data_IF_823851503897
#
_entry.id   IF_823851503897
#
_cell.length_a   1.000
_cell.length_b   1.000
_cell.length_c   1.000
_cell.angle_alpha   90.00
_cell.angle_beta   90.00
_cell.angle_gamma   90.00
#
_symmetry.space_group_name_H-M   'P 1'
#
loop_
_entity.id
_entity.type
_entity.pdbx_description
1 polymer ?
#
# COMPACT_ATOMS: atom_id res chain seq x y z
N UNK A 1 95.67 50.06 49.86
CA UNK A 1 95.04 49.03 49.13
C UNK A 1 93.86 48.19 49.84
N UNK A 2 92.67 49.21 50.21
CA UNK A 2 91.34 49.23 50.86
C UNK A 2 90.34 49.15 50.70
N UNK A 3 90.04 49.81 49.82
CA UNK A 3 88.96 50.78 49.24
C UNK A 3 88.60 49.98 48.11
N UNK A 4 89.18 49.29 46.94
CA UNK A 4 89.24 48.08 45.64
C UNK A 4 88.17 46.68 46.12
N UNK A 5 88.81 46.67 47.61
CA UNK A 5 88.43 44.82 47.51
C UNK A 5 86.89 44.74 48.18
N UNK A 6 86.33 46.03 48.68
CA UNK A 6 84.84 46.27 48.82
C UNK A 6 83.87 46.19 48.16
N UNK A 7 83.98 47.03 46.64
CA UNK A 7 83.17 47.28 46.09
C UNK A 7 83.09 45.75 44.83
N UNK A 8 84.09 44.77 44.97
CA UNK A 8 84.13 43.26 44.05
C UNK A 8 83.02 42.55 45.21
N UNK A 9 83.49 42.91 46.13
CA UNK A 9 82.41 41.72 47.09
C UNK A 9 81.38 42.09 47.08
N UNK A 10 80.70 43.61 46.93
CA UNK A 10 79.59 43.92 46.75
C UNK A 10 78.75 43.75 45.57
N UNK A 11 79.70 43.64 43.94
CA UNK A 11 78.93 43.53 43.03
C UNK A 11 78.64 42.23 42.99
N UNK A 12 79.75 41.39 43.30
CA UNK A 12 79.67 39.83 43.26
C UNK A 12 78.35 38.99 43.85
N UNK A 13 78.66 39.71 45.28
CA UNK A 13 77.08 39.60 46.06
C UNK A 13 75.75 39.61 45.24
N UNK A 14 75.51 41.08 44.88
CA UNK A 14 74.29 41.37 44.18
C UNK A 14 74.00 40.34 43.14
N UNK A 15 75.41 40.29 41.98
CA UNK A 15 75.02 39.38 40.79
C UNK A 15 74.70 38.34 41.04
N UNK A 16 75.16 37.26 42.33
CA UNK A 16 74.57 35.95 42.82
C UNK A 16 73.32 36.13 43.65
N UNK A 17 72.66 37.22 43.79
CA UNK A 17 71.54 37.37 44.40
C UNK A 17 70.61 37.41 43.47
N UNK A 18 70.78 38.40 42.41
CA UNK A 18 70.23 38.90 40.90
C UNK A 18 70.07 37.11 40.29
N UNK A 19 71.20 36.72 40.12
CA UNK A 19 71.03 35.90 38.97
C UNK A 19 70.27 34.24 39.89
N UNK A 20 71.02 34.33 41.39
CA UNK A 20 69.52 33.19 42.49
C UNK A 20 68.32 33.27 42.62
N UNK A 21 67.62 34.70 42.30
CA UNK A 21 66.82 34.94 41.87
C UNK A 21 65.98 34.74 41.17
N UNK A 22 66.63 34.74 39.85
CA UNK A 22 66.51 34.53 38.04
C UNK A 22 66.22 33.03 37.47
N UNK A 23 67.41 32.13 38.90
CA UNK A 23 67.30 30.94 38.62
C UNK A 23 65.92 30.17 39.68
N UNK A 24 65.99 31.12 40.53
CA UNK A 24 64.62 30.62 41.47
C UNK A 24 63.37 30.64 40.50
N UNK A 25 63.05 31.84 39.99
CA UNK A 25 62.05 32.44 38.90
C UNK A 25 62.29 31.23 37.89
N UNK A 26 63.45 31.05 37.40
CA UNK A 26 63.58 30.43 36.10
C UNK A 26 62.55 28.70 36.19
N UNK A 27 63.54 28.43 37.64
CA UNK A 27 63.02 26.80 38.26
C UNK A 27 61.66 26.63 38.31
N UNK A 28 60.66 27.82 38.82
CA UNK A 28 59.31 28.04 39.72
C UNK A 28 58.15 28.56 37.80
N UNK A 29 59.15 29.12 37.32
CA UNK A 29 58.13 29.24 35.63
C UNK A 29 58.55 27.91 34.94
N UNK A 30 59.39 27.09 35.00
CA UNK A 30 59.53 25.96 34.31
C UNK A 30 58.43 24.79 35.02
N UNK A 31 58.60 24.64 36.24
CA UNK A 31 57.52 23.96 36.94
C UNK A 31 55.84 24.12 36.73
N UNK A 32 55.76 25.77 36.98
CA UNK A 32 54.90 25.82 36.57
C UNK A 32 54.34 25.91 35.06
N UNK A 33 55.00 26.07 33.98
CA UNK A 33 54.71 25.71 32.61
C UNK A 33 54.57 24.68 32.16
N UNK A 34 55.06 23.42 32.70
CA UNK A 34 54.93 21.99 32.61
C UNK A 34 53.35 21.44 33.14
N UNK A 35 53.00 21.90 34.54
CA UNK A 35 52.15 21.94 35.20
C UNK A 35 51.23 22.72 34.79
N UNK A 36 51.23 23.75 33.90
CA UNK A 36 49.77 24.51 32.95
C UNK A 36 49.91 23.98 32.01
N UNK A 37 50.51 22.89 31.03
CA UNK A 37 50.46 22.50 29.83
C UNK A 37 50.28 20.92 30.15
N UNK A 38 50.38 20.00 31.52
CA UNK A 38 49.51 18.64 31.25
C UNK A 38 48.60 18.73 32.25
N UNK A 39 47.58 20.28 32.96
CA UNK A 39 46.63 20.63 33.44
C UNK A 39 45.40 21.10 32.18
N UNK A 40 45.74 21.56 30.80
CA UNK A 40 45.63 22.51 29.26
C UNK A 40 45.38 20.81 28.64
N UNK A 41 46.41 20.07 28.20
CA UNK A 41 45.98 18.81 27.63
C UNK A 41 44.96 17.84 28.26
N UNK A 42 44.98 17.59 30.21
CA UNK A 42 43.70 16.90 30.25
C UNK A 42 42.71 17.88 30.19
N UNK A 43 42.30 19.12 30.60
CA UNK A 43 40.91 19.43 30.11
C UNK A 43 40.83 19.89 28.84
N UNK A 44 41.36 19.60 27.45
CA UNK A 44 41.79 19.68 26.21
C UNK A 44 40.70 18.44 25.66
N UNK A 45 41.12 17.08 26.88
CA UNK A 45 40.96 15.56 26.40
C UNK A 45 39.45 15.31 26.92
N UNK A 46 38.92 16.06 27.92
CA UNK A 46 38.11 15.98 28.80
C UNK A 46 36.79 16.76 28.11
N UNK A 47 36.92 17.57 27.83
CA UNK A 47 36.55 18.66 26.55
C UNK A 47 36.07 17.79 25.31
N UNK A 48 36.87 17.58 24.70
CA UNK A 48 36.95 16.69 23.45
C UNK A 48 35.93 15.36 23.50
N UNK A 49 35.66 14.39 24.81
CA UNK A 49 34.81 13.81 25.20
C UNK A 49 33.75 14.14 25.56
N UNK A 50 33.36 15.36 26.23
CA UNK A 50 31.90 16.24 26.51
C UNK A 50 31.60 16.59 25.41
N UNK A 51 32.68 17.14 24.28
CA UNK A 51 32.08 17.67 22.60
C UNK A 51 31.61 16.44 22.06
N UNK A 52 32.42 15.17 22.35
CA UNK A 52 31.40 14.08 21.15
C UNK A 52 30.33 13.59 21.73
N UNK A 53 30.44 13.07 22.83
CA UNK A 53 29.08 13.01 23.89
C UNK A 53 28.09 13.74 23.57
N UNK A 54 28.07 15.08 23.60
CA UNK A 54 26.86 16.18 23.66
C UNK A 54 26.40 16.18 21.59
N UNK A 55 26.90 15.80 20.99
CA UNK A 55 26.68 15.27 19.55
C UNK A 55 25.89 14.26 19.39
N UNK A 56 26.14 13.01 20.42
CA UNK A 56 25.43 12.02 20.74
C UNK A 56 23.94 12.45 21.00
N UNK A 57 23.93 12.82 21.84
CA UNK A 57 23.13 13.04 22.99
C UNK A 57 22.03 14.41 21.92
N UNK A 58 22.71 15.20 21.63
CA UNK A 58 21.56 15.65 20.40
C UNK A 58 21.30 14.39 19.30
N UNK A 59 21.89 13.89 18.86
CA UNK A 59 20.88 12.62 17.73
C UNK A 59 20.13 12.18 18.19
N UNK A 60 20.38 11.45 19.81
CA UNK A 60 19.32 11.12 20.81
C UNK A 60 17.72 11.98 20.29
N UNK A 61 18.19 13.51 21.11
CA UNK A 61 17.22 14.35 21.20
C UNK A 61 16.18 14.65 19.73
N UNK A 62 17.22 14.34 18.84
CA UNK A 62 16.40 14.71 17.40
C UNK A 62 15.59 13.36 17.18
N UNK A 63 16.01 12.40 17.51
CA UNK A 63 14.85 11.24 17.18
C UNK A 63 13.90 11.17 17.98
N UNK A 64 13.99 11.51 19.27
CA UNK A 64 12.83 11.48 20.19
C UNK A 64 12.06 13.00 20.02
N UNK A 65 12.42 13.55 18.86
CA UNK A 65 11.65 14.90 18.20
C UNK A 65 11.26 14.57 16.70
N UNK A 66 11.28 13.34 16.03
CA UNK A 66 11.29 13.07 15.31
C UNK A 66 9.52 11.76 15.15
N UNK A 67 8.61 11.24 14.52
CA UNK A 67 7.57 10.21 14.77
C UNK A 67 8.18 9.07 15.64
N UNK A 68 9.26 9.02 15.39
CA UNK A 68 9.62 8.01 15.60
C UNK A 68 9.92 7.45 17.42
N UNK A 69 9.25 8.31 18.12
CA UNK A 69 9.45 8.23 19.63
C UNK A 69 8.57 7.15 20.49
N UNK A 70 7.84 6.49 19.32
CA UNK A 70 6.63 5.90 19.50
C UNK A 70 6.13 6.22 20.97
N UNK A 71 5.79 8.35 21.01
CA UNK A 71 4.23 8.43 21.70
C UNK A 71 5.71 8.81 23.74
N UNK A 72 7.29 8.09 23.35
CA UNK A 72 7.89 7.91 24.43
C UNK A 72 7.97 9.18 25.16
N UNK A 73 8.35 10.49 24.39
CA UNK A 73 8.62 11.70 24.49
C UNK A 73 7.83 12.36 25.24
N UNK A 74 6.56 11.87 25.33
CA UNK A 74 5.65 12.74 26.05
C UNK A 74 4.74 12.13 27.21
N UNK A 75 5.38 10.56 27.40
CA UNK A 75 5.20 9.98 28.69
C UNK A 75 6.36 10.86 30.09
N UNK A 76 5.49 11.30 31.15
CA UNK A 76 6.17 11.67 32.53
C UNK A 76 7.65 11.49 32.79
N UNK A 77 8.01 9.91 32.22
CA UNK A 77 9.42 9.61 32.42
C UNK A 77 10.01 10.18 30.96
N UNK A 78 9.46 10.28 30.06
CA UNK A 78 10.29 10.56 28.70
C UNK A 78 10.89 11.77 28.59
N UNK A 79 9.75 12.88 29.25
CA UNK A 79 9.71 14.82 29.48
C UNK A 79 10.97 14.98 30.17
N UNK A 80 11.38 14.09 31.62
CA UNK A 80 12.06 14.41 32.46
C UNK A 80 12.85 14.07 32.34
N UNK A 81 13.78 12.76 31.26
CA UNK A 81 14.90 12.52 31.09
C UNK A 81 15.18 12.96 29.78
N UNK A 82 14.11 13.35 28.93
CA UNK A 82 14.62 15.17 28.13
C UNK A 82 15.30 15.81 28.41
N UNK A 83 14.54 16.44 29.42
CA UNK A 83 14.73 17.68 30.12
C UNK A 83 15.82 17.77 30.67
N UNK A 84 16.24 16.71 31.65
CA UNK A 84 17.50 16.19 32.39
C UNK A 84 18.94 16.67 31.40
N UNK A 85 18.42 15.71 30.36
CA UNK A 85 19.60 15.91 29.39
C UNK A 85 19.57 16.97 28.21
N UNK A 86 18.87 18.01 28.24
CA UNK A 86 18.87 19.47 28.12
C UNK A 86 19.61 20.02 28.88
N UNK A 87 19.40 19.68 29.77
CA UNK A 87 19.96 21.06 30.91
C UNK A 87 21.21 20.35 31.39
N UNK A 88 21.59 19.39 30.95
CA UNK A 88 22.66 18.61 31.01
C UNK A 88 24.01 18.99 29.98
N UNK A 89 23.04 19.36 28.62
CA UNK A 89 24.01 19.62 27.55
C UNK A 89 24.13 21.59 27.90
N UNK A 90 23.27 22.01 28.57
CA UNK A 90 23.41 23.59 28.60
C UNK A 90 24.50 23.85 29.22
N UNK A 91 24.69 23.32 30.51
CA UNK A 91 25.89 23.47 31.46
C UNK A 91 27.11 22.77 31.14
N UNK A 92 26.98 21.56 29.92
CA UNK A 92 28.38 21.66 29.44
C UNK A 92 29.06 22.57 28.62
N UNK A 93 28.17 23.30 27.80
CA UNK A 93 28.77 24.56 26.97
C UNK A 93 29.38 25.57 27.47
N UNK A 94 29.27 25.47 28.63
CA UNK A 94 30.10 27.07 29.53
C UNK A 94 31.13 26.93 29.83
N UNK A 95 32.55 26.47 29.59
CA UNK A 95 33.66 25.83 30.00
C UNK A 95 34.55 26.61 28.94
N UNK A 96 35.48 28.09 29.25
CA UNK A 96 36.80 27.95 28.67
C UNK A 96 38.26 27.82 28.96
N UNK A 97 38.82 27.77 28.27
CA UNK A 97 40.49 27.38 29.18
C UNK A 97 40.76 28.95 29.18
N UNK A 98 40.71 29.52 30.83
CA UNK A 98 41.52 30.54 31.41
C UNK A 98 43.37 30.53 30.73
N UNK A 99 43.63 32.07 30.71
CA UNK A 99 45.28 31.63 30.53
C UNK A 99 45.71 31.32 31.85
N UNK A 100 46.88 30.29 31.75
CA UNK A 100 47.97 29.23 32.71
C UNK A 100 48.98 29.85 32.74
N UNK A 101 49.37 30.38 33.51
CA UNK A 101 51.03 30.96 34.15
C UNK A 101 51.38 30.65 35.48
N UNK A 102 50.47 30.56 36.25
CA UNK A 102 51.08 29.82 37.41
C UNK A 102 50.39 28.43 38.08
N UNK A 103 51.34 28.25 39.56
CA UNK A 103 50.95 26.58 39.49
C UNK A 103 49.18 26.13 40.15
N UNK A 104 49.06 27.76 40.85
CA UNK A 104 47.41 27.54 41.11
C UNK A 104 46.68 27.41 40.53
N UNK A 105 46.81 28.55 38.75
CA UNK A 105 46.26 28.25 37.41
C UNK A 105 46.09 27.31 37.15
N UNK A 106 47.01 26.18 36.86
CA UNK A 106 47.01 24.98 36.63
C UNK A 106 46.26 24.02 37.40
N UNK A 107 46.34 24.28 38.57
CA UNK A 107 45.86 23.29 39.43
C UNK A 107 44.13 23.56 39.67
N UNK A 108 43.85 25.05 39.11
CA UNK A 108 42.20 25.22 38.61
C UNK A 108 41.46 24.28 37.17
N UNK A 109 42.43 24.56 36.50
CA UNK A 109 42.28 23.95 35.36
C UNK A 109 41.86 22.26 35.38
N UNK A 110 43.04 21.92 36.26
CA UNK A 110 43.11 20.35 36.27
C UNK A 110 41.81 20.08 37.10
N UNK A 111 41.09 21.00 38.06
CA UNK A 111 39.99 20.69 38.98
C UNK A 111 38.72 20.96 37.95
N UNK A 112 38.79 21.98 36.88
CA UNK A 112 37.41 22.19 35.92
C UNK A 112 37.46 21.01 34.78
N UNK A 113 38.53 20.17 34.53
CA UNK A 113 39.13 19.37 33.98
C UNK A 113 38.16 18.06 34.41
N UNK A 114 38.41 17.95 35.75
CA UNK A 114 37.89 16.63 36.37
C UNK A 114 36.42 17.09 36.65
N UNK A 115 36.10 17.68 37.46
CA UNK A 115 34.50 18.81 37.15
C UNK A 115 33.94 17.88 35.73
N UNK A 116 34.30 18.40 34.12
CA UNK A 116 33.87 18.27 33.29
C UNK A 116 34.14 16.15 32.92
N UNK A 117 34.77 15.55 33.44
CA UNK A 117 34.91 14.56 33.52
C UNK A 117 33.22 13.68 34.08
N UNK A 118 33.29 14.53 35.26
CA UNK A 118 32.19 13.96 35.90
C UNK A 118 30.78 14.40 35.74
N UNK A 119 30.97 15.40 34.94
CA UNK A 119 29.54 16.24 34.24
C UNK A 119 29.54 15.02 32.75
N UNK A 120 30.48 14.50 32.31
CA UNK A 120 30.70 13.67 31.23
C UNK A 120 29.88 12.06 31.92
N UNK A 121 30.10 11.68 33.21
CA UNK A 121 29.62 10.28 33.42
C UNK A 121 28.24 10.50 33.62
N UNK A 122 27.90 11.72 34.63
CA UNK A 122 26.16 12.08 34.60
C UNK A 122 25.43 12.05 33.25
N UNK A 123 26.20 12.81 32.68
CA UNK A 123 25.83 12.94 31.34
C UNK A 123 25.56 11.54 29.96
N UNK A 124 26.47 10.37 30.26
CA UNK A 124 26.08 9.13 29.29
C UNK A 124 25.28 8.49 30.55
N UNK A 125 25.25 8.53 31.62
CA UNK A 125 24.13 7.92 32.58
C UNK A 125 22.67 8.43 32.13
N UNK A 126 22.63 9.62 31.98
CA UNK A 126 21.24 10.27 31.51
C UNK A 126 20.89 10.20 30.26
N UNK A 127 22.17 9.91 29.03
CA UNK A 127 21.96 9.47 27.61
C UNK A 127 21.34 7.42 27.90
N UNK A 128 22.34 6.60 28.54
CA UNK A 128 21.75 5.66 28.47
C UNK A 128 20.28 5.06 29.45
N UNK A 129 19.60 5.70 30.27
CA UNK A 129 18.86 6.22 31.23
C UNK A 129 17.63 6.22 29.93
N UNK A 130 17.52 7.70 29.49
CA UNK A 130 16.85 8.05 27.94
C UNK A 130 16.88 6.79 27.07
N UNK A 131 17.55 6.29 26.34
CA UNK A 131 17.85 5.42 25.49
C UNK A 131 17.11 4.03 25.94
N UNK A 132 17.63 3.38 26.70
CA UNK A 132 17.04 2.48 27.98
C UNK A 132 15.18 2.14 28.16
N UNK A 133 14.69 3.52 28.70
CA UNK A 133 13.62 3.52 28.35
C UNK A 133 12.77 3.76 27.03
N UNK A 134 13.48 4.36 26.24
CA UNK A 134 12.90 4.58 24.88
C UNK A 134 12.28 3.27 24.49
N UNK A 135 13.87 2.29 24.27
CA UNK A 135 13.53 1.18 23.81
C UNK A 135 12.43 -0.04 24.65
N UNK A 136 12.49 0.39 25.92
CA UNK A 136 11.65 -0.15 26.97
C UNK A 136 10.14 0.35 26.58
N UNK A 137 9.94 1.14 26.07
CA UNK A 137 8.55 1.71 25.58
C UNK A 137 8.64 1.25 24.21
N UNK A 138 9.08 1.33 23.13
CA UNK A 138 9.06 1.08 21.93
C UNK A 138 8.64 -0.34 21.27
N UNK A 139 9.44 -1.16 22.23
CA UNK A 139 9.79 -2.86 22.23
C UNK A 139 8.24 -3.52 21.79
N UNK A 140 7.58 -3.24 22.55
CA UNK A 140 5.65 -3.57 22.58
C UNK A 140 5.30 -3.46 21.75
N UNK A 141 4.95 -1.99 21.24
CA UNK A 141 4.58 -1.44 20.69
C UNK A 141 4.60 -1.52 19.23
N UNK A 142 5.99 -2.04 18.86
CA UNK A 142 6.57 -2.58 17.65
C UNK A 142 6.20 -3.68 17.15
N UNK A 143 6.00 -4.68 18.44
CA UNK A 143 5.91 -6.12 17.94
C UNK A 143 4.18 -6.18 17.85
N UNK A 144 3.51 -5.43 18.63
CA UNK A 144 1.88 -5.65 18.30
C UNK A 144 1.62 -4.47 17.02
N UNK A 145 2.95 -3.73 16.56
CA UNK A 145 2.07 -3.25 14.81
C UNK A 145 2.85 -4.43 14.24
N UNK A 146 3.71 -5.55 14.29
CA UNK A 146 4.80 -6.26 13.58
C UNK A 146 3.30 -7.63 13.52
N UNK A 147 2.57 -7.98 14.64
CA UNK A 147 1.95 -8.78 14.56
C UNK A 147 0.41 -8.33 13.87
N UNK A 148 0.04 -7.43 13.84
CA UNK A 148 -1.30 -6.46 13.77
C UNK A 148 -0.64 -6.92 11.79
N UNK A 149 0.11 -6.18 11.40
CA UNK A 149 0.31 -6.64 9.97
C UNK A 149 0.58 -7.65 9.33
N UNK A 150 1.22 -8.76 9.99
CA UNK A 150 1.22 -10.64 9.53
C UNK A 150 -0.03 -11.13 9.49
N UNK A 151 -0.91 -10.20 10.46
CA UNK A 151 -1.84 -10.96 10.49
C UNK A 151 -3.05 -10.50 9.16
N UNK A 152 -2.50 -9.27 9.23
CA UNK A 152 -3.61 -8.54 8.01
C UNK A 152 -2.98 -9.55 6.85
N UNK A 153 -1.56 -9.61 6.28
CA UNK A 153 -1.44 -10.54 5.07
C UNK A 153 -2.10 -11.74 4.97
N UNK A 154 -1.71 -12.18 6.82
CA UNK A 154 -2.21 -13.91 6.44
C UNK A 154 -4.01 -13.74 6.32
N UNK A 155 -4.32 -12.93 6.79
CA UNK A 155 -6.13 -12.70 6.35
C UNK A 155 -6.07 -12.59 4.84
N UNK A 156 -5.44 -11.35 4.50
CA UNK A 156 -5.56 -11.16 3.10
C UNK A 156 -5.49 -12.50 1.92
N UNK A 157 -4.30 -12.57 2.83
CA UNK A 157 -3.89 -14.51 1.66
C UNK A 157 -5.02 -15.37 1.69
N UNK A 158 -5.75 -15.98 2.95
CA UNK A 158 -6.87 -16.91 3.32
C UNK A 158 -7.92 -16.36 2.31
N UNK A 159 -8.01 -14.87 2.50
CA UNK A 159 -9.45 -14.80 1.74
C UNK A 159 -9.28 -14.72 0.41
N UNK A 160 -7.70 -14.76 -0.62
CA UNK A 160 -7.33 -14.40 -1.57
C UNK A 160 -7.86 -15.91 -2.24
N UNK A 161 -6.92 -16.89 -1.50
CA UNK A 161 -7.12 -18.63 -1.24
C UNK A 161 -8.75 -18.85 -2.06
N UNK A 162 -9.54 -18.62 -1.04
CA UNK A 162 -10.97 -19.34 -0.72
C UNK A 162 -11.46 -18.85 -2.14
N UNK A 163 -11.18 -17.48 -2.26
CA UNK A 163 -11.69 -17.02 -3.53
C UNK A 163 -11.56 -17.43 -4.70
N UNK A 164 -10.10 -18.18 -5.02
CA UNK A 164 -9.97 -18.81 -6.09
C UNK A 164 -10.51 -20.10 -6.21
N UNK A 165 -10.64 -20.74 -5.18
CA UNK A 165 -11.33 -22.18 -4.90
C UNK A 165 -12.18 -21.89 -5.42
N UNK A 166 -13.08 -20.84 -4.94
CA UNK A 166 -14.25 -20.65 -5.04
C UNK A 166 -14.79 -20.47 -7.05
N UNK A 167 -14.12 -19.47 -7.59
CA UNK A 167 -13.70 -19.22 -9.22
C UNK A 167 -13.78 -21.00 -9.72
N UNK A 168 -13.33 -21.31 -9.34
CA UNK A 168 -12.30 -22.87 -9.77
C UNK A 168 -13.59 -24.04 -9.99
N UNK A 169 -14.26 -23.98 -8.73
CA UNK A 169 -15.20 -24.66 -8.36
C UNK A 169 -16.94 -24.56 -9.59
N UNK A 170 -16.88 -23.60 -10.03
CA UNK A 170 -17.83 -22.68 -10.79
C UNK A 170 -17.90 -23.35 -12.47
N UNK A 171 -18.85 -24.70 -12.52
CA UNK A 171 -18.94 -24.84 -13.86
C UNK A 171 -18.97 -24.18 -14.71
N UNK A 172 -19.03 -23.05 -14.82
CA UNK A 172 -19.27 -21.68 -16.19
C UNK A 172 -18.20 -21.34 -16.73
N UNK A 173 -18.91 -21.80 -17.90
CA UNK A 173 -18.42 -21.14 -19.48
C UNK A 173 -17.20 -19.93 -20.01
N UNK A 174 -16.35 -20.82 -20.13
CA UNK A 174 -15.08 -19.94 -20.24
C UNK A 174 -15.03 -19.16 -21.43
N UNK A 175 -14.13 -17.92 -21.52
CA UNK A 175 -13.02 -17.45 -21.89
C UNK A 175 -12.20 -16.49 -20.82
N UNK A 176 -11.01 -17.80 -20.41
CA UNK A 176 -10.61 -17.56 -19.24
C UNK A 176 -9.47 -17.01 -19.16
N UNK A 177 -8.87 -16.13 -20.24
CA UNK A 177 -7.71 -14.93 -20.12
C UNK A 177 -7.38 -13.59 -19.53
N UNK A 178 -8.75 -12.92 -19.27
CA UNK A 178 -8.97 -11.73 -18.26
C UNK A 178 -9.12 -12.09 -17.38
N UNK A 179 -9.47 -13.30 -16.23
CA UNK A 179 -9.61 -13.77 -15.10
C UNK A 179 -8.24 -14.34 -14.99
N UNK A 180 -7.87 -15.24 -15.52
CA UNK A 180 -6.65 -15.58 -15.37
C UNK A 180 -5.52 -14.89 -15.12
N UNK A 181 -5.54 -13.68 -16.14
CA UNK A 181 -4.70 -12.98 -15.48
C UNK A 181 -4.53 -12.29 -14.11
N UNK A 182 -5.60 -11.96 -13.93
CA UNK A 182 -5.68 -11.02 -12.51
C UNK A 182 -5.68 -12.19 -11.43
N UNK A 183 -6.15 -13.60 -11.62
CA UNK A 183 -5.72 -14.84 -10.97
C UNK A 183 -3.95 -14.80 -10.26
N UNK A 184 -3.59 -15.28 -11.94
CA UNK A 184 -2.14 -15.05 -11.80
C UNK A 184 -1.83 -14.00 -11.43
N UNK A 185 -1.62 -12.47 -11.95
CA UNK A 185 -0.77 -11.79 -11.05
C UNK A 185 -1.01 -11.49 -9.60
N UNK A 186 -2.67 -11.66 -9.12
CA UNK A 186 -2.81 -12.14 -7.59
C UNK A 186 -2.19 -13.30 -7.05
N UNK A 187 -1.99 -14.93 -7.56
CA UNK A 187 -0.98 -15.65 -7.44
C UNK A 187 0.47 -15.25 -7.10
N UNK A 188 0.96 -14.36 -8.41
CA UNK A 188 2.31 -14.00 -8.48
C UNK A 188 2.89 -13.34 -7.35
N UNK A 189 1.48 -12.20 -7.06
CA UNK A 189 1.58 -10.96 -6.05
C UNK A 189 1.49 -11.70 -4.85
N UNK A 190 0.89 -13.37 -4.31
CA UNK A 190 0.43 -13.34 -3.32
C UNK A 190 1.99 -14.79 -2.57
N UNK A 191 2.44 -15.20 -3.70
CA UNK A 191 3.55 -16.27 -4.37
C UNK A 191 5.10 -15.37 -4.37
N UNK A 192 4.37 -13.73 -4.52
CA UNK A 192 6.25 -13.54 -4.71
C UNK A 192 6.60 -13.21 -3.30
N UNK A 193 7.47 -13.87 -3.16
CA UNK A 193 8.43 -14.61 -2.15
C UNK A 193 9.26 -13.39 -1.96
N UNK A 194 8.87 -11.83 -1.65
CA UNK A 194 9.44 -10.92 -0.74
C UNK A 194 9.58 -11.12 0.79
N UNK A 195 10.65 -11.51 0.95
CA UNK A 195 11.48 -12.11 1.90
C UNK A 195 10.25 -11.07 3.13
N UNK A 196 9.63 -11.36 3.76
CA UNK A 196 8.97 -10.66 4.74
C UNK A 196 9.92 -10.01 5.45
N UNK A 197 10.25 -8.59 5.82
CA UNK A 197 11.04 -7.84 6.32
C UNK A 197 10.65 -8.74 8.18
N UNK A 198 11.85 -8.96 8.39
CA UNK A 198 11.41 -9.70 10.06
C UNK A 198 12.28 -8.28 10.99
N UNK A 199 11.19 -8.37 11.87
CA UNK A 199 11.11 -7.30 12.78
C UNK A 199 12.01 -8.10 13.75
N UNK A 200 13.23 -7.27 14.22
CA UNK A 200 14.02 -7.61 15.66
C UNK A 200 13.19 -8.66 16.81
N UNK A 201 13.16 -9.86 16.88
CA UNK A 201 12.63 -9.73 18.27
C UNK A 201 12.73 -9.79 19.43
N UNK A 202 13.84 -9.00 19.81
CA UNK A 202 14.57 -8.24 21.05
C UNK A 202 15.11 -7.29 20.14
N UNK A 203 14.49 -5.67 20.90
CA UNK A 203 15.38 -4.57 20.84
C UNK A 203 16.14 -4.11 21.74
N UNK A 204 17.48 -4.22 21.38
CA UNK A 204 18.54 -3.61 22.56
C UNK A 204 19.31 -2.32 22.41
N UNK A 205 19.30 -1.82 21.10
CA UNK A 205 19.79 -0.80 20.67
C UNK A 205 18.53 0.37 19.99
N UNK A 206 19.49 2.00 19.84
CA UNK A 206 18.50 2.27 19.22
C UNK A 206 19.21 2.30 17.88
N UNK A 207 19.52 1.37 17.55
CA UNK A 207 19.79 0.77 15.44
C UNK A 207 19.09 -0.18 15.57
N UNK A 208 18.61 -0.99 16.23
CA UNK A 208 17.55 -1.87 16.41
C UNK A 208 15.88 -1.53 16.00
N UNK A 209 16.19 -0.57 17.15
CA UNK A 209 14.85 0.40 16.64
C UNK A 209 14.69 1.11 15.11
N UNK A 210 15.19 1.59 14.49
CA UNK A 210 15.75 1.64 13.23
C UNK A 210 15.44 0.83 11.97
N UNK A 211 16.07 -0.12 12.63
CA UNK A 211 15.97 -1.18 11.80
C UNK A 211 14.65 -2.06 11.86
N UNK A 212 14.04 -1.74 13.09
CA UNK A 212 12.50 -2.44 13.02
C UNK A 212 11.83 -1.44 12.52
N UNK A 213 11.80 -0.29 12.56
CA UNK A 213 11.05 0.78 11.79
C UNK A 213 10.91 0.60 10.37
N UNK A 214 12.37 0.31 9.88
CA UNK A 214 12.33 0.27 8.52
C UNK A 214 12.11 -1.02 7.95
N UNK A 215 11.74 -2.32 8.52
CA UNK A 215 11.08 -3.12 8.57
C UNK A 215 9.28 -3.06 8.63
N UNK A 216 9.22 -2.41 9.52
CA UNK A 216 7.36 -1.81 9.46
C UNK A 216 6.84 -1.40 8.20
N UNK A 217 7.77 -0.34 8.39
CA UNK A 217 7.16 0.39 6.66
C UNK A 217 6.94 -0.76 5.95
N UNK A 218 8.19 -1.36 5.52
CA UNK A 218 8.18 -2.11 4.70
C UNK A 218 6.93 -3.27 4.86
N UNK A 219 6.94 -4.03 5.87
CA UNK A 219 5.16 -4.78 6.19
C UNK A 219 4.37 -3.91 5.98
N UNK A 220 4.09 -2.64 6.51
CA UNK A 220 2.65 -2.11 6.35
C UNK A 220 3.11 -1.30 4.59
N UNK A 221 3.42 -1.59 3.59
CA UNK A 221 3.72 -1.44 2.12
C UNK A 221 2.77 -2.81 1.35
N UNK A 222 3.52 -3.54 2.53
CA UNK A 222 2.96 -5.32 1.47
C UNK A 222 1.64 -5.93 2.03
N UNK A 223 1.01 -5.17 3.81
CA UNK A 223 -0.17 -5.03 3.76
C UNK A 223 -1.23 -4.85 3.32
N UNK A 224 -0.71 -3.31 2.65
CA UNK A 224 -2.05 -2.62 1.81
C UNK A 224 -1.88 -3.68 0.27
N UNK A 225 -1.08 -3.77 -0.21
CA UNK A 225 -0.64 -3.77 -1.15
C UNK A 225 -1.65 -5.40 -1.57
N UNK A 226 -1.37 -6.41 -0.28
CA UNK A 226 -1.95 -7.71 -0.47
C UNK A 226 -3.71 -7.75 -0.32
N UNK A 227 -3.96 -6.69 0.76
CA UNK A 227 -5.35 -6.26 0.97
C UNK A 227 -5.86 -5.71 -0.13
N UNK A 228 -5.44 -4.25 -0.97
CA UNK A 228 -5.97 -4.51 -2.29
C UNK A 228 -6.26 -5.66 -3.88
N UNK A 229 -5.08 -6.04 -3.53
CA UNK A 229 -5.17 -7.47 -4.54
C UNK A 229 -6.64 -8.59 -4.10
N UNK A 230 -6.30 -8.95 -3.00
CA UNK A 230 -7.26 -9.54 -2.20
C UNK A 230 -8.55 -8.90 -2.41
N UNK A 231 -9.09 -7.74 -2.22
CA UNK A 231 -10.38 -7.16 -2.82
C UNK A 231 -10.60 -7.10 -4.32
N UNK A 232 -9.89 -6.89 -5.03
CA UNK A 232 -9.40 -6.73 -6.56
C UNK A 232 -9.95 -7.77 -7.03
N UNK A 233 -9.45 -9.00 -6.52
CA UNK A 233 -9.88 -10.60 -6.70
C UNK A 233 -11.19 -10.37 -5.98
N UNK A 234 -12.05 -9.91 -5.38
CA UNK A 234 -13.15 -10.50 -4.96
C UNK A 234 -14.13 -9.74 -5.89
N UNK A 235 -14.02 -8.62 -5.87
CA UNK A 235 -15.10 -8.08 -7.18
C UNK A 235 -14.88 -8.84 -8.13
N UNK A 236 -13.62 -8.80 -8.96
CA UNK A 236 -13.99 -9.78 -10.19
C UNK A 236 -14.73 -10.96 -10.29
N UNK A 237 -14.35 -12.14 -9.10
CA UNK A 237 -15.71 -13.53 -8.58
C UNK A 237 -16.96 -13.07 -8.71
N UNK A 238 -17.22 -11.81 -7.51
CA UNK A 238 -18.57 -11.66 -8.13
C UNK A 238 -19.33 -11.23 -9.13
N UNK A 239 -18.72 -10.43 -9.69
CA UNK A 239 -18.83 -10.05 -11.14
C UNK A 239 -18.89 -11.15 -12.15
N UNK A 240 -18.58 -12.49 -12.00
CA UNK A 240 -18.44 -13.23 -12.51
C UNK A 240 -19.44 -14.49 -12.07
N UNK A 241 -19.43 -14.39 -11.09
CA UNK A 241 -20.66 -15.19 -10.37
C UNK A 241 -22.24 -14.46 -10.76
N UNK A 242 -22.16 -13.17 -10.66
CA UNK A 242 -23.30 -12.63 -11.34
C UNK A 242 -23.41 -12.59 -13.04
N UNK A 243 -22.44 -12.72 -13.56
CA UNK A 243 -22.71 -13.06 -14.91
C UNK A 243 -23.33 -14.38 -15.16
N UNK A 244 -22.74 -15.60 -14.84
CA UNK A 244 -22.79 -17.26 -14.80
C UNK A 244 -24.33 -17.31 -14.46
N UNK A 245 -24.84 -16.59 -13.26
CA UNK A 245 -26.26 -16.55 -12.76
C UNK A 245 -27.18 -16.34 -13.79
N UNK A 246 -26.33 -15.27 -14.65
CA UNK A 246 -27.56 -14.05 -15.37
C UNK A 246 -27.25 -15.23 -16.87
N UNK A 247 -26.45 -15.77 -17.35
CA UNK A 247 -26.42 -17.14 -18.37
C UNK A 247 -27.72 -18.53 -18.00
N UNK A 248 -27.73 -18.89 -16.90
CA UNK A 248 -28.52 -19.80 -16.24
C UNK A 248 -29.63 -19.57 -16.47
N UNK A 249 -30.29 -18.71 -15.94
CA UNK A 249 -31.60 -17.95 -16.12
C UNK A 249 -31.67 -17.74 -17.72
N UNK A 250 -30.55 -16.99 -18.78
CA UNK A 250 -30.87 -16.98 -20.09
C UNK A 250 -31.31 -18.60 -20.72
N UNK A 251 -30.77 -19.64 -20.30
CA UNK A 251 -30.52 -21.05 -20.54
C UNK A 251 -31.59 -21.50 -20.40
N UNK A 252 -32.19 -21.34 -18.97
CA UNK A 252 -33.52 -22.18 -18.66
C UNK A 252 -34.39 -21.62 -19.32
N UNK A 253 -34.58 -19.98 -19.41
CA UNK A 253 -35.64 -19.23 -20.09
C UNK A 253 -35.78 -19.41 -21.52
N UNK A 254 -34.87 -19.97 -22.49
CA UNK A 254 -34.76 -20.26 -23.79
C UNK A 254 -34.92 -21.84 -23.62
N UNK A 255 -34.80 -22.68 -22.51
CA UNK A 255 -35.42 -24.24 -22.60
C UNK A 255 -37.03 -24.25 -22.60
N UNK A 256 -37.13 -23.25 -21.72
CA UNK A 256 -38.61 -23.19 -21.12
C UNK A 256 -39.38 -22.02 -22.39
N UNK A 257 -38.82 -21.43 -22.96
CA UNK A 257 -39.50 -21.41 -24.28
C UNK A 257 -39.54 -21.99 -25.23
N UNK A 258 -38.39 -23.02 -25.29
CA UNK A 258 -38.48 -23.71 -26.66
C UNK A 258 -39.74 -25.54 -26.44
N UNK A 259 -39.30 -25.35 -25.03
CA UNK A 259 -40.68 -26.50 -24.34
C UNK A 259 -42.01 -25.88 -24.86
N UNK A 260 -42.17 -24.79 -24.46
CA UNK A 260 -43.68 -24.33 -24.68
C UNK A 260 -43.82 -24.23 -26.52
N UNK A 261 -43.00 -24.08 -27.23
CA UNK A 261 -42.92 -23.81 -28.93
C UNK A 261 -43.28 -25.10 -29.33
N UNK A 262 -42.69 -26.30 -29.08
CA UNK A 262 -43.05 -27.91 -28.69
C UNK A 262 -44.38 -28.60 -28.89
N UNK A 263 -44.82 -27.62 -27.69
CA UNK A 263 -46.40 -27.95 -26.97
C UNK A 263 -46.87 -27.16 -27.65
N UNK A 264 -47.08 -25.70 -28.29
CA UNK A 264 -48.05 -25.45 -29.12
C UNK A 264 -47.97 -26.10 -30.45
N UNK A 265 -46.89 -26.37 -30.84
CA UNK A 265 -46.80 -27.09 -32.22
C UNK A 265 -47.36 -28.65 -32.27
N UNK A 266 -47.22 -29.36 -31.21
CA UNK A 266 -47.95 -30.52 -30.66
C UNK A 266 -49.67 -30.17 -30.93
N UNK A 267 -50.18 -28.91 -30.04
CA UNK A 267 -51.61 -29.15 -29.90
C UNK A 267 -51.94 -28.05 -31.26
N UNK A 268 -51.10 -27.84 -32.13
CA UNK A 268 -51.95 -27.66 -33.69
C UNK A 268 -51.40 -28.28 -34.55
N UNK A 269 -50.56 -29.58 -34.40
CA UNK A 269 -50.77 -30.87 -35.08
C UNK A 269 -52.25 -31.90 -34.93
N UNK A 270 -52.39 -31.66 -33.57
CA UNK A 270 -53.56 -32.20 -33.04
C UNK A 270 -54.66 -31.86 -33.49
N UNK A 271 -54.92 -30.72 -33.65
CA UNK A 271 -56.19 -29.44 -34.16
C UNK A 271 -55.86 -29.58 -35.85
N UNK A 272 -54.75 -29.95 -36.51
CA UNK A 272 -55.29 -30.17 -37.80
C UNK A 272 -55.71 -31.83 -38.18
N UNK A 273 -55.16 -32.59 -37.21
CA UNK A 273 -55.14 -34.06 -37.42
C UNK A 273 -56.88 -34.45 -37.44
N UNK A 274 -57.32 -33.39 -36.40
CA UNK A 274 -58.90 -33.94 -35.98
C UNK A 274 -59.80 -32.92 -37.11
N UNK A 275 -59.31 -31.64 -37.64
CA UNK A 275 -59.83 -31.74 -39.06
C UNK A 275 -59.93 -32.02 -39.74
N UNK A 276 -59.40 -33.01 -40.18
CA UNK A 276 -58.77 -33.81 -41.17
C UNK A 276 -59.81 -35.14 -41.36
N UNK A 277 -59.93 -35.57 -39.78
CA UNK A 277 -60.96 -36.32 -39.53
C UNK A 277 -61.97 -36.16 -39.95
N UNK A 278 -62.28 -35.25 -39.95
CA UNK A 278 -63.82 -34.47 -39.48
C UNK A 278 -64.11 -34.26 -41.22
N UNK A 279 -63.15 -33.78 -42.03
CA UNK A 279 -63.49 -33.56 -43.67
C UNK A 279 -63.44 -34.48 -43.60
N UNK A 280 -63.01 -35.94 -43.55
CA UNK A 280 -63.00 -37.20 -44.53
C UNK A 280 -64.25 -38.00 -43.68
N UNK A 281 -64.54 -37.74 -42.80
CA UNK A 281 -65.89 -37.93 -42.11
C UNK A 281 -67.21 -37.33 -42.95
N UNK A 282 -66.91 -36.64 -43.35
CA UNK A 282 -68.06 -35.87 -44.06
C UNK A 282 -68.13 -36.12 -45.79
N UNK A 283 -66.93 -36.63 -46.33
CA UNK A 283 -67.16 -37.64 -47.58
C UNK A 283 -67.64 -38.46 -47.79
N UNK A 284 -68.95 -38.92 -47.38
CA UNK A 284 -69.67 -39.89 -47.84
C UNK A 284 -71.14 -39.01 -48.47
N UNK A 285 -70.98 -38.08 -49.26
CA UNK A 285 -71.96 -37.59 -50.00
C UNK A 285 -71.52 -37.17 -51.06
N UNK A 286 -71.32 -37.54 -52.16
CA UNK A 286 -70.90 -37.06 -53.64
C UNK A 286 -71.47 -35.25 -54.10
N UNK A 287 -70.29 -34.78 -54.21
CA UNK A 287 -70.55 -34.40 -55.79
C UNK A 287 -69.56 -32.94 -55.58
N UNK A 288 -68.62 -32.84 -57.12
CA UNK A 288 -68.40 -31.53 -57.48
C UNK A 288 -67.58 -30.58 -57.12
N UNK A 289 -66.36 -30.20 -57.17
CA UNK A 289 -65.58 -29.18 -56.67
C UNK A 289 -65.73 -28.30 -57.56
N UNK A 290 -65.79 -27.16 -56.68
CA UNK A 290 -65.64 -25.57 -57.11
C UNK A 290 -64.32 -25.21 -57.15
N UNK A 291 -64.45 -24.85 -58.06
CA UNK A 291 -62.29 -23.85 -58.50
C UNK A 291 -62.93 -22.40 -57.88
N UNK A 292 -61.67 -21.73 -56.48
CA UNK A 292 -61.53 -21.04 -56.75
C UNK A 292 -61.06 -19.82 -58.15
N UNK A 293 -61.94 -18.38 -57.82
CA UNK A 293 -61.16 -17.29 -58.64
C UNK A 293 -59.81 -17.00 -58.68
N UNK A 294 -58.97 -17.19 -59.35
CA UNK A 294 -57.85 -16.88 -59.37
C UNK A 294 -57.39 -15.38 -60.28
N UNK A 295 -57.45 -14.43 -59.73
CA UNK A 295 -56.82 -13.61 -60.54
C UNK A 295 -54.95 -13.28 -60.30
N UNK A 296 -54.18 -13.71 -61.76
CA UNK A 296 -53.10 -13.71 -61.60
C UNK A 296 -52.72 -11.88 -62.28
N UNK A 297 -51.97 -11.48 -61.20
CA UNK A 297 -51.01 -10.42 -61.58
C UNK A 297 -49.30 -10.67 -61.84
N UNK A 298 -48.48 -9.97 -63.04
CA UNK A 298 -47.63 -10.17 -63.06
C UNK A 298 -46.16 -9.03 -62.69
N UNK A 299 -45.69 -8.84 -62.94
CA UNK A 299 -44.81 -7.84 -62.17
C UNK A 299 -45.27 -6.74 -61.69
N UNK A 300 -45.21 -6.91 -60.72
CA UNK A 300 -45.83 -5.68 -59.65
C UNK A 300 -44.34 -5.20 -59.28
N UNK A 301 -44.64 -3.29 -58.70
CA UNK A 301 -43.25 -3.20 -58.33
C UNK A 301 -42.81 -3.54 -57.05
N UNK A 302 -42.54 -5.20 -56.66
CA UNK A 302 -41.79 -5.59 -55.69
C UNK A 302 -41.76 -6.55 -56.67
N UNK A 303 -42.08 -7.34 -57.99
CA UNK A 303 -41.36 -8.53 -58.55
C UNK A 303 -42.03 -10.08 -57.96
N UNK A 304 -42.99 -9.78 -57.22
CA UNK A 304 -43.61 -10.82 -56.32
C UNK A 304 -45.18 -10.93 -57.12
N UNK A 305 -45.58 -12.11 -57.93
CA UNK A 305 -46.78 -12.89 -58.03
C UNK A 305 -47.89 -13.04 -56.86
N UNK A 306 -48.79 -12.45 -57.29
CA UNK A 306 -50.19 -11.91 -55.81
C UNK A 306 -50.85 -12.86 -56.47
N UNK A 307 -51.88 -13.90 -56.05
CA UNK A 307 -53.08 -14.71 -55.97
C UNK A 307 -54.07 -14.21 -54.97
N UNK A 308 -54.97 -13.68 -55.59
CA UNK A 308 -56.31 -13.21 -55.01
C UNK A 308 -57.67 -14.46 -54.83
N UNK A 309 -58.01 -14.90 -54.07
CA UNK A 309 -59.07 -15.90 -53.84
C UNK A 309 -60.29 -15.62 -53.76
N UNK A 310 -61.14 -15.84 -54.05
CA UNK A 310 -62.82 -15.73 -54.08
C UNK A 310 -63.16 -16.26 -52.48
N UNK A 311 -62.45 -17.62 -52.07
CA UNK A 311 -62.62 -18.20 -50.75
C UNK A 311 -62.45 -17.38 -49.57
N UNK A 312 -61.35 -16.47 -49.60
CA UNK A 312 -60.97 -14.91 -49.08
C UNK A 312 -62.10 -14.33 -48.95
N UNK A 313 -63.24 -13.84 -49.71
CA UNK A 313 -64.22 -13.11 -49.40
C UNK A 313 -63.46 -11.80 -50.54
N UNK A 314 -62.83 -12.10 -51.58
CA UNK A 314 -62.32 -11.32 -52.38
C UNK A 314 -63.41 -10.97 -53.88
N UNK A 315 -63.92 -9.78 -54.20
CA UNK A 315 -64.34 -9.61 -54.96
C UNK A 315 -63.37 -9.47 -56.20
N UNK A 316 -63.56 -9.69 -57.77
CA UNK A 316 -63.05 -9.78 -58.76
C UNK A 316 -62.85 -8.24 -58.89
N UNK A 317 -63.63 -7.25 -58.71
CA UNK A 317 -63.41 -5.57 -59.05
C UNK A 317 -62.52 -5.27 -57.98
N UNK A 318 -62.36 -5.56 -56.85
CA UNK A 318 -61.52 -5.15 -55.40
C UNK A 318 -60.88 -5.91 -55.48
N UNK A 319 -60.29 -7.00 -55.93
CA UNK A 319 -59.19 -7.69 -56.32
C UNK A 319 -57.99 -6.91 -57.78
N UNK A 320 -58.95 -6.82 -58.64
CA UNK A 320 -58.74 -5.78 -59.49
C UNK A 320 -57.83 -3.92 -59.14
N UNK A 321 -58.77 -3.27 -58.61
CA UNK A 321 -58.53 -2.55 -57.98
C UNK A 321 -56.85 -2.23 -57.30
N UNK A 322 -56.83 -3.27 -56.23
CA UNK A 322 -56.08 -3.65 -54.91
C UNK A 322 -54.06 -4.29 -56.51
N UNK A 323 -54.58 -4.19 -57.31
CA UNK A 323 -53.81 -5.11 -57.95
C UNK A 323 -52.92 -3.82 -58.82
N UNK A 324 -54.08 -2.92 -59.21
CA UNK A 324 -53.41 -1.71 -59.86
C UNK A 324 -52.85 -0.43 -59.11
N UNK A 325 -53.42 -0.79 -57.82
CA UNK A 325 -52.24 0.04 -56.62
C UNK A 325 -51.32 -0.24 -55.90
N UNK A 326 -51.37 -1.53 -56.33
CA UNK A 326 -49.46 -2.32 -56.17
C UNK A 326 -48.93 -2.00 -57.66
N UNK A 327 -49.14 -1.60 -58.94
CA UNK A 327 -48.67 -1.29 -59.97
C UNK A 327 -48.14 -2.39 -60.66
N UNK A 328 -49.07 -3.15 -60.71
CA UNK A 328 -48.93 -4.50 -61.55
C UNK A 328 -49.28 -4.29 -63.07
N UNK A 329 -48.44 -4.94 -63.52
CA UNK A 329 -48.55 -3.95 -65.85
C UNK A 329 -49.71 -5.35 -66.72
N UNK A 330 -49.40 -6.96 -65.89
CA UNK A 330 -50.67 -7.82 -66.41
C UNK A 330 -51.32 -8.41 -65.35
N UNK A 331 -52.88 -8.44 -65.35
CA UNK A 331 -53.86 -9.05 -64.55
C UNK A 331 -54.90 -10.12 -65.65
N UNK A 332 -54.72 -11.49 -65.28
CA UNK A 332 -55.34 -12.24 -66.08
C UNK A 332 -56.15 -12.93 -64.99
N UNK A 333 -58.14 -12.83 -65.42
CA UNK A 333 -58.66 -13.55 -64.84
C UNK A 333 -58.64 -15.24 -65.35
N UNK A 334 -58.76 -16.13 -64.76
CA UNK A 334 -58.52 -17.32 -65.25
C UNK A 334 -59.88 -18.18 -65.44
N UNK A 335 -60.86 -17.76 -64.90
CA UNK A 335 -62.09 -18.91 -64.82
C UNK A 335 -63.83 -17.92 -64.70
N UNK A 336 -64.97 -18.19 -65.02
CA UNK A 336 -65.85 -17.94 -65.47
C UNK A 336 -66.54 -17.62 -64.16
N UNK A 337 -67.76 -16.57 -63.31
CA UNK A 337 -68.01 -16.46 -62.59
C UNK A 337 -69.38 -16.88 -62.13
N UNK A 338 -69.39 -18.09 -61.24
CA UNK A 338 -71.41 -18.40 -61.30
C UNK A 338 -71.95 -17.32 -60.73
N UNK A 339 -72.87 -16.95 -61.53
CA UNK A 339 -74.30 -15.96 -62.00
C UNK A 339 -75.26 -17.27 -61.20
N UNK A 340 -75.41 -17.15 -60.32
CA UNK A 340 -76.57 -18.30 -59.57
C UNK A 340 -76.49 -19.50 -59.73
#
# INVERSE_FOLDING_TARGET
MAKGKVLVAFLVGAVVVVAGLAIGAIFVAGNASAACEEARNKFNSSKSELDAETAQAHTLLNFLNDENSYGYAETDEGARNIQALRDAISNAQGLEVSNCSTKAQAEKISSDADSISEDVAEFNATQQRLADGLIAHAAPQIKEKSDAYNKTIAESREVAKTSITKANDSEGYGQVDGSLNLLLEAQKALDSKEELPTVPEEIKSIEDLRNANSALDRLAEVASSTEHSASALKESIDKYAGELAKKKAEEKAKKEAEEKRKAEQEKAEKDRKEAERRSNQNSNSGGGTCNDIVVYAEQCTNHAVIHYLASNGWSVNDAWAAAQEAGCKKIQQTSNPCSR
#
